data_IF_672891697080
#
_entry.id   IF_672891697080
#
_cell.length_a   1.000
_cell.length_b   1.000
_cell.length_c   1.000
_cell.angle_alpha   90.00
_cell.angle_beta   90.00
_cell.angle_gamma   90.00
#
_symmetry.space_group_name_H-M   'P 1'
#
loop_
_entity.id
_entity.type
_entity.pdbx_description
1 polymer ?
#
# COMPACT_ATOMS: atom_id res chain seq x y z
N UNK A 1 28.52 -53.51 24.13
CA UNK A 1 27.62 -52.15 24.72
C UNK A 1 26.79 -51.50 23.70
N UNK A 2 25.78 -51.12 23.80
CA UNK A 2 25.05 -50.24 22.83
C UNK A 2 24.93 -49.12 22.82
N UNK A 3 25.89 -48.69 22.10
CA UNK A 3 25.59 -47.08 22.08
C UNK A 3 24.31 -46.43 21.61
N UNK A 4 23.26 -46.29 22.17
CA UNK A 4 22.24 -45.58 21.78
C UNK A 4 22.50 -44.06 21.74
N UNK A 5 23.13 -43.27 20.47
CA UNK A 5 23.10 -42.03 19.89
C UNK A 5 21.48 -41.91 20.25
N UNK A 6 20.76 -41.53 20.35
CA UNK A 6 19.13 -40.34 20.33
C UNK A 6 20.41 -39.20 19.53
N UNK A 7 19.66 -39.97 18.19
CA UNK A 7 19.95 -38.48 16.92
C UNK A 7 18.75 -37.81 18.04
N UNK A 8 18.88 -36.51 18.64
CA UNK A 8 17.43 -35.77 19.03
C UNK A 8 17.53 -34.86 17.71
N UNK A 9 16.78 -35.19 17.04
CA UNK A 9 16.63 -34.38 15.30
C UNK A 9 15.91 -33.22 16.31
N UNK A 10 16.66 -32.46 16.23
CA UNK A 10 15.86 -30.92 16.64
C UNK A 10 15.09 -30.41 15.35
N UNK A 11 14.10 -30.28 14.85
CA UNK A 11 12.87 -30.16 14.07
C UNK A 11 13.13 -28.53 14.76
N UNK A 12 13.70 -27.80 13.74
CA UNK A 12 14.02 -26.39 13.56
C UNK A 12 12.42 -26.50 12.75
N UNK A 13 11.57 -26.29 13.46
CA UNK A 13 10.27 -25.49 12.80
C UNK A 13 10.79 -24.26 12.30
N UNK A 14 11.70 -23.88 11.00
CA UNK A 14 11.04 -22.70 10.65
C UNK A 14 9.85 -22.19 10.10
N UNK A 15 9.51 -21.45 11.46
CA UNK A 15 8.49 -20.77 11.36
C UNK A 15 8.95 -19.95 10.18
N UNK A 16 8.70 -20.20 9.25
CA UNK A 16 8.58 -18.67 7.97
C UNK A 16 7.91 -17.76 8.44
N UNK A 17 8.64 -16.84 9.09
CA UNK A 17 8.20 -15.29 9.42
C UNK A 17 7.85 -15.05 7.66
N UNK A 18 7.00 -15.47 7.34
CA UNK A 18 6.12 -14.79 6.25
C UNK A 18 6.40 -13.19 6.47
N UNK A 19 7.60 -12.66 6.11
CA UNK A 19 7.96 -11.69 6.47
C UNK A 19 6.36 -10.65 5.86
N UNK A 20 5.36 -10.12 6.95
CA UNK A 20 4.24 -9.45 6.69
C UNK A 20 4.63 -8.27 5.69
N UNK A 21 3.72 -8.77 4.37
CA UNK A 21 3.94 -7.71 3.38
C UNK A 21 3.17 -6.77 2.92
N UNK A 22 3.55 -5.92 2.29
CA UNK A 22 2.61 -4.66 1.70
C UNK A 22 1.22 -4.79 0.87
N UNK A 23 1.74 -6.40 0.25
CA UNK A 23 0.96 -6.74 -0.62
C UNK A 23 -0.63 -7.25 -0.14
N UNK A 24 -1.79 -7.00 -0.39
CA UNK A 24 -3.13 -7.02 -0.41
C UNK A 24 -4.01 -5.89 -0.12
N UNK A 25 -5.25 -5.88 0.28
CA UNK A 25 -5.99 -4.78 0.40
C UNK A 25 -5.95 -3.93 1.62
N UNK A 26 -6.38 -2.19 1.24
CA UNK A 26 -5.49 -1.39 2.77
C UNK A 26 -7.23 -0.61 2.82
N UNK A 27 -7.70 -0.22 3.69
CA UNK A 27 -8.60 0.69 3.55
C UNK A 27 -8.10 2.31 3.65
N UNK A 28 -8.13 2.95 2.82
CA UNK A 28 -7.62 4.35 2.92
C UNK A 28 -8.76 5.30 4.00
N UNK A 29 -7.91 6.04 4.94
CA UNK A 29 -8.80 6.40 5.94
C UNK A 29 -8.52 7.98 5.68
N UNK A 30 -9.92 9.18 5.67
CA UNK A 30 -10.01 10.36 5.88
C UNK A 30 -8.84 10.72 7.20
N UNK A 31 -7.70 11.22 7.05
CA UNK A 31 -7.53 11.61 8.15
C UNK A 31 -7.98 13.21 8.85
N UNK A 32 -8.91 13.53 8.08
CA UNK A 32 -9.83 14.79 8.99
C UNK A 32 -10.88 14.11 9.61
N UNK A 33 -11.67 13.54 9.18
CA UNK A 33 -13.02 12.72 9.28
C UNK A 33 -12.68 11.00 10.40
N UNK A 34 -11.38 10.68 10.22
CA UNK A 34 -11.60 9.08 10.68
C UNK A 34 -12.63 7.89 9.61
N UNK A 35 -13.33 8.56 8.51
CA UNK A 35 -13.92 7.74 7.75
C UNK A 35 -12.90 7.14 7.26
N UNK A 36 -13.64 5.61 6.34
CA UNK A 36 -12.83 4.97 5.61
C UNK A 36 -13.39 5.56 3.92
N UNK A 37 -11.89 5.76 3.58
CA UNK A 37 -12.83 6.48 1.24
C UNK A 37 -12.74 5.31 0.95
N UNK A 38 -11.79 4.47 0.81
CA UNK A 38 -11.61 3.66 -0.39
C UNK A 38 -10.83 2.25 -0.25
N UNK A 39 -11.04 1.26 -0.85
CA UNK A 39 -9.83 -0.16 -0.72
C UNK A 39 -9.02 -0.01 -1.86
N UNK A 40 -7.40 0.11 -1.35
CA UNK A 40 -6.53 -0.03 -2.49
C UNK A 40 -6.29 -1.06 -2.27
N UNK A 41 -6.15 -2.32 -3.35
CA UNK A 41 -5.34 -3.07 -3.59
C UNK A 41 -3.11 -3.01 -3.77
N UNK A 42 -2.72 -3.32 -3.03
CA UNK A 42 -1.41 -3.69 -3.59
C UNK A 42 -1.09 -4.38 -3.83
N UNK A 43 -0.19 -4.57 -5.16
CA UNK A 43 0.24 -5.66 -5.70
C UNK A 43 1.54 -5.42 -6.50
N UNK A 44 2.69 -6.63 -6.78
CA UNK A 44 3.52 -6.49 -7.34
C UNK A 44 3.37 -6.64 -8.34
N UNK A 45 4.14 -5.86 -10.17
CA UNK A 45 4.26 -6.19 -10.80
C UNK A 45 5.58 -5.56 -11.68
N UNK A 46 6.33 -6.70 -12.16
CA UNK A 46 7.19 -6.78 -12.96
C UNK A 46 8.66 -6.43 -11.89
N UNK A 47 8.85 -6.64 -10.79
CA UNK A 47 9.53 -6.24 -9.71
C UNK A 47 9.16 -4.51 -8.73
N UNK A 48 8.12 -4.26 -9.44
CA UNK A 48 7.87 -3.07 -8.57
C UNK A 48 6.32 -3.32 -7.73
N UNK A 49 6.00 -2.34 -6.53
CA UNK A 49 4.35 -2.08 -6.20
C UNK A 49 3.99 -1.34 -6.74
N UNK A 50 2.50 -1.75 -6.92
CA UNK A 50 1.66 -0.28 -7.59
C UNK A 50 0.07 -0.69 -6.66
N UNK A 51 -0.17 0.58 -6.43
CA UNK A 51 -2.13 0.23 -5.95
C UNK A 51 -3.04 0.60 -6.73
N UNK A 52 -4.02 -0.32 -6.64
CA UNK A 52 -4.91 0.26 -7.58
C UNK A 52 -6.55 0.23 -6.31
N UNK A 53 -7.05 1.13 -6.59
CA UNK A 53 -8.40 1.49 -6.52
C UNK A 53 -9.63 0.70 -6.64
N UNK A 54 -9.66 -0.67 -5.39
CA UNK A 54 -10.54 -1.80 -6.04
C UNK A 54 -12.12 -1.39 -5.77
N UNK A 55 -12.47 -0.81 -4.38
CA UNK A 55 -13.48 -0.51 -3.48
C UNK A 55 -13.77 0.98 -3.70
N UNK A 56 -14.93 1.44 -3.68
CA UNK A 56 -15.27 3.44 -2.87
C UNK A 56 -16.21 2.70 -2.18
N UNK A 57 -15.95 3.11 -0.75
CA UNK A 57 -16.74 2.96 0.69
C UNK A 57 -17.65 4.41 0.80
N UNK A 58 -17.77 5.41 0.17
CA UNK A 58 -18.46 6.63 0.35
C UNK A 58 -19.57 6.48 -0.52
N UNK A 59 -20.53 5.85 -0.25
CA UNK A 59 -21.77 6.24 -0.73
C UNK A 59 -22.14 7.20 -1.92
N UNK A 60 -21.87 8.34 -1.52
CA UNK A 60 -22.50 9.00 -2.78
C UNK A 60 -21.19 9.63 -4.05
N UNK A 61 -19.76 8.68 -4.00
CA UNK A 61 -18.70 9.05 -4.41
C UNK A 61 -18.25 7.70 -5.48
N UNK A 62 -19.06 6.53 -5.24
CA UNK A 62 -18.94 5.30 -6.07
C UNK A 62 -19.00 5.32 -7.61
N UNK A 63 -19.75 6.82 -8.45
CA UNK A 63 -18.96 6.51 -9.74
C UNK A 63 -18.32 7.67 -9.79
N UNK A 64 -17.51 8.68 -9.25
CA UNK A 64 -17.09 9.80 -9.09
C UNK A 64 -15.56 9.35 -10.51
N UNK A 65 -15.76 10.83 -11.19
CA UNK A 65 -14.15 10.95 -12.10
C UNK A 65 -13.39 11.62 -11.25
N UNK A 66 -12.05 11.12 -12.33
CA UNK A 66 -10.94 12.07 -11.49
C UNK A 66 -10.95 13.20 -12.54
N UNK A 67 -11.70 14.31 -12.68
CA UNK A 67 -12.12 16.02 -13.33
C UNK A 67 -10.98 16.69 -13.10
N UNK A 68 -10.07 16.30 -11.95
CA UNK A 68 -8.77 17.32 -11.84
C UNK A 68 -7.45 16.74 -12.26
N UNK A 69 -7.81 15.20 -12.30
CA UNK A 69 -6.56 14.56 -13.40
C UNK A 69 -6.12 15.20 -15.13
N UNK A 70 -4.97 15.04 -14.87
CA UNK A 70 -4.37 15.69 -16.29
C UNK A 70 -3.85 13.95 -17.12
N UNK A 71 -3.73 14.15 -18.33
CA UNK A 71 -3.13 13.44 -19.28
C UNK A 71 -4.71 12.37 -19.40
N UNK A 72 -4.07 10.70 -19.40
CA UNK A 72 -4.68 9.45 -19.51
C UNK A 72 -5.80 8.86 -18.66
N UNK A 73 -5.85 9.90 -17.25
CA UNK A 73 -6.50 10.07 -15.84
C UNK A 73 -7.48 10.96 -16.18
N UNK A 74 -7.10 11.78 -17.05
CA UNK A 74 -8.62 13.10 -16.77
C UNK A 74 -9.56 12.42 -16.83
N UNK A 75 -10.86 12.53 -16.50
CA UNK A 75 -12.25 12.08 -16.13
C UNK A 75 -12.65 10.76 -15.91
N UNK A 76 -11.82 9.68 -15.99
CA UNK A 76 -11.22 8.57 -15.64
C UNK A 76 -12.15 8.15 -14.43
N UNK A 77 -12.84 7.20 -14.50
CA UNK A 77 -13.46 6.28 -13.08
C UNK A 77 -12.56 6.40 -12.12
N UNK A 78 -12.91 6.95 -10.64
CA UNK A 78 -11.78 6.37 -9.73
C UNK A 78 -11.86 5.54 -9.12
N UNK A 79 -13.02 4.44 -9.58
CA UNK A 79 -12.54 2.94 -9.03
C UNK A 79 -12.28 2.32 -10.17
N UNK A 80 -10.99 1.30 -9.91
CA UNK A 80 -10.64 0.39 -10.56
C UNK A 80 -8.91 1.44 -11.30
N UNK A 81 -8.62 2.89 -10.52
CA UNK A 81 -7.76 3.59 -10.91
C UNK A 81 -6.40 3.14 -10.36
N UNK A 82 -5.38 2.88 -11.39
CA UNK A 82 -3.82 2.76 -10.13
C UNK A 82 -3.51 4.02 -9.63
N UNK A 83 -3.21 4.34 -8.36
CA UNK A 83 -2.96 5.49 -7.71
C UNK A 83 -1.42 5.75 -7.05
N UNK A 84 -1.20 4.01 -7.09
CA UNK A 84 0.64 4.29 -6.60
C UNK A 84 1.00 3.87 -7.90
N UNK A 85 2.08 3.99 -7.99
CA UNK A 85 3.24 3.60 -9.32
C UNK A 85 4.72 3.58 -9.42
N UNK A 86 5.10 2.12 -8.85
CA UNK A 86 6.40 1.91 -9.70
C UNK A 86 7.52 1.95 -8.13
N UNK A 87 6.80 1.87 -6.91
CA UNK A 87 7.51 1.77 -5.90
C UNK A 87 8.35 0.56 -5.89
N UNK A 88 9.93 0.65 -5.27
CA UNK A 88 10.62 -0.21 -5.29
C UNK A 88 11.19 -0.67 -4.43
N UNK A 89 11.36 -1.88 -3.63
CA UNK A 89 12.03 -2.24 -2.12
C UNK A 89 13.31 -1.57 -2.26
N UNK A 90 13.37 -0.83 -0.84
CA UNK A 90 14.61 -0.67 -0.19
C UNK A 90 14.67 -0.77 1.14
N UNK A 91 15.26 -2.05 1.22
CA UNK A 91 15.32 -2.39 2.84
C UNK A 91 13.40 -2.66 3.38
N UNK A 92 13.25 -2.32 4.62
CA UNK A 92 11.78 -2.18 4.82
C UNK A 92 10.65 -1.22 4.02
N UNK A 93 11.63 -0.27 3.65
CA UNK A 93 10.54 0.56 2.78
C UNK A 93 10.68 0.61 1.35
N UNK A 94 9.32 1.05 0.79
CA UNK A 94 8.97 0.62 -0.71
C UNK A 94 9.11 2.37 -1.25
N UNK A 95 9.96 2.16 -2.18
CA UNK A 95 10.08 4.51 -2.62
C UNK A 95 10.37 4.08 -3.63
N UNK A 96 10.21 5.25 -3.84
CA UNK A 96 11.20 5.66 -5.66
C UNK A 96 10.11 5.54 -6.82
N UNK A 97 8.65 5.72 -6.70
CA UNK A 97 7.48 5.59 -6.99
C UNK A 97 6.55 7.21 -7.19
N UNK A 98 5.63 6.93 -7.33
CA UNK A 98 4.59 8.13 -7.17
C UNK A 98 3.06 7.56 -6.73
N UNK A 99 2.10 8.46 -6.07
CA UNK A 99 0.99 8.39 -5.67
C UNK A 99 0.22 9.70 -6.57
N UNK A 100 -1.11 9.37 -6.77
CA UNK A 100 -2.08 10.41 -7.96
C UNK A 100 -2.67 10.18 -6.13
N UNK A 101 -3.32 11.88 -6.24
CA UNK A 101 -4.56 12.03 -5.35
C UNK A 101 -5.62 12.03 -6.30
N UNK A 102 -6.48 11.23 -6.57
CA UNK A 102 -7.75 11.35 -7.52
C UNK A 102 -8.63 12.59 -6.79
N UNK A 103 -8.21 13.01 -6.19
CA UNK A 103 -9.84 14.12 -5.46
C UNK A 103 -8.63 15.47 -5.85
N UNK A 104 -7.78 15.94 -5.67
CA UNK A 104 -6.90 16.98 -6.56
C UNK A 104 -6.02 16.71 -7.77
N UNK A 105 -6.02 15.14 -8.49
CA UNK A 105 -5.45 15.14 -9.65
C UNK A 105 -3.88 15.30 -9.37
N UNK A 106 -3.24 15.45 -8.32
CA UNK A 106 -1.75 15.63 -8.36
C UNK A 106 -1.40 14.87 -7.97
N UNK A 107 -0.13 14.54 -8.53
CA UNK A 107 0.71 13.45 -8.33
C UNK A 107 1.63 14.02 -7.45
N UNK A 108 2.51 13.02 -6.38
CA UNK A 108 3.67 13.06 -5.45
C UNK A 108 4.40 12.25 -5.38
N UNK A 109 5.41 12.36 -5.03
CA UNK A 109 6.58 11.07 -4.60
C UNK A 109 5.68 10.49 -3.54
N UNK A 110 6.08 9.00 -3.07
CA UNK A 110 5.90 8.73 -2.15
C UNK A 110 6.92 7.26 -1.45
N UNK A 111 6.68 6.75 -0.22
CA UNK A 111 6.74 5.75 -0.05
C UNK A 111 5.89 5.25 0.84
N UNK A 112 6.00 3.65 1.27
CA UNK A 112 5.16 2.93 1.86
C UNK A 112 5.96 1.72 2.90
N UNK A 113 5.68 1.77 3.87
CA UNK A 113 6.23 0.93 5.10
C UNK A 113 5.10 0.39 6.19
N UNK A 114 5.17 -0.94 6.46
CA UNK A 114 4.40 -1.47 7.94
C UNK A 114 5.03 -1.48 8.79
N UNK A 115 3.88 -0.53 9.14
CA UNK A 115 4.06 -0.10 11.20
C UNK A 115 3.65 -1.40 11.99
N UNK A 116 2.87 -2.27 11.41
CA UNK A 116 2.54 -3.97 11.94
C UNK A 116 1.32 -4.36 10.73
N UNK A 117 1.51 -5.45 10.85
CA UNK A 117 0.98 -6.50 10.13
C UNK A 117 -0.52 -5.73 9.62
N UNK A 118 -1.07 -4.60 10.42
CA UNK A 118 -2.64 -4.45 9.81
C UNK A 118 -2.71 -3.44 9.19
N UNK A 119 -1.05 -1.98 9.69
CA UNK A 119 -1.19 -0.78 9.49
C UNK A 119 0.18 -0.50 8.85
N UNK A 120 -0.47 0.17 7.61
CA UNK A 120 0.52 0.51 6.27
C UNK A 120 0.74 2.19 6.72
N UNK A 121 2.13 2.65 6.77
CA UNK A 121 2.56 3.87 6.73
C UNK A 121 2.66 4.51 4.96
N UNK A 122 2.25 5.31 4.74
CA UNK A 122 1.78 5.86 3.64
C UNK A 122 2.49 7.49 3.80
N UNK A 123 3.69 7.93 2.87
CA UNK A 123 3.74 9.45 3.17
C UNK A 123 4.04 10.23 1.53
N UNK A 124 3.53 10.93 1.22
CA UNK A 124 3.33 11.70 0.25
C UNK A 124 4.13 13.01 0.22
N UNK A 125 4.53 13.17 -0.78
CA UNK A 125 5.73 14.78 -0.50
C UNK A 125 5.99 14.81 -1.78
N UNK A 126 6.01 16.64 -1.72
CA UNK A 126 6.79 17.11 -2.76
C UNK A 126 8.37 17.83 -2.93
N UNK A 127 9.24 17.35 -3.39
CA UNK A 127 10.32 17.71 -3.20
C UNK A 127 11.54 16.78 -2.24
N UNK A 128 11.04 16.84 -1.21
CA UNK A 128 12.05 16.58 0.17
C UNK A 128 10.93 15.70 1.12
N UNK A 129 11.13 14.54 1.68
CA UNK A 129 10.33 14.33 2.62
C UNK A 129 10.28 14.96 3.62
N UNK A 130 10.79 15.81 4.00
CA UNK A 130 9.27 16.81 5.21
C UNK A 130 8.78 17.48 4.77
N UNK A 131 8.43 17.36 3.08
CA UNK A 131 7.65 18.87 2.87
C UNK A 131 6.39 17.79 2.44
N UNK A 132 5.46 17.01 3.12
CA UNK A 132 4.59 15.49 2.47
C UNK A 132 3.33 15.78 4.03
N UNK A 133 2.64 14.60 3.50
CA UNK A 133 2.13 14.33 4.14
C UNK A 133 1.87 12.87 4.58
N UNK A 134 1.86 12.93 5.79
CA UNK A 134 1.39 11.10 6.57
C UNK A 134 0.13 10.66 6.48
N UNK A 135 0.10 10.13 5.87
CA UNK A 135 -1.37 8.45 6.31
C UNK A 135 -1.33 7.02 6.63
N UNK A 136 -2.11 6.48 7.14
CA UNK A 136 -1.82 5.09 7.85
C UNK A 136 -3.31 4.50 7.22
N UNK A 137 -2.79 3.31 6.14
CA UNK A 137 -4.44 2.38 5.82
C UNK A 137 -4.10 1.07 6.76
N UNK A 138 -5.11 0.46 7.12
CA UNK A 138 -5.77 -0.57 7.60
C UNK A 138 -5.80 -1.48 6.84
N UNK A 139 -5.38 -2.93 6.89
CA UNK A 139 -5.46 -3.44 6.12
C UNK A 139 -7.29 -4.60 6.12
N UNK A 140 -7.65 -4.70 5.23
CA UNK A 140 -8.72 -5.79 4.90
C UNK A 140 -8.45 -7.14 5.49
N UNK A 141 -9.32 -7.78 6.12
CA UNK A 141 -9.60 -8.99 6.33
C UNK A 141 -10.46 -9.63 5.89
#
# INVERSE_FOLDING_TARGET
MKNWMLAIGVFFLAISMQGQSVIGKWKTIDDETGEAKSVVEVYEKSGKIYGKIVEILRENHKKDVCSKCDGAEKNKPILGMVIINGLKKEGSEYNDGTILDPTNGKKYKCYITLESADKLKLRGYVGISLMGRTQYWTRVK
#
